data_IF_637866297366
#
_entry.id   IF_637866297366
#
_cell.length_a   1.000
_cell.length_b   1.000
_cell.length_c   1.000
_cell.angle_alpha   90.00
_cell.angle_beta   90.00
_cell.angle_gamma   90.00
#
_symmetry.space_group_name_H-M   'P 1'
#
loop_
_entity.id
_entity.type
_entity.pdbx_description
1 polymer ?
#
# COMPACT_ATOMS: atom_id res chain seq x y z
N UNK A 1 7.18 -18.27 -37.99
CA UNK A 1 6.25 -17.67 -37.13
C UNK A 1 5.86 -17.54 -35.82
N UNK A 2 7.52 -17.05 -35.63
CA UNK A 2 7.50 -16.41 -34.02
C UNK A 2 6.91 -14.48 -34.12
N UNK A 3 6.98 -14.15 -35.34
CA UNK A 3 6.73 -12.66 -35.23
C UNK A 3 5.44 -12.10 -34.83
N UNK A 4 4.58 -13.16 -35.15
CA UNK A 4 3.30 -12.76 -34.10
C UNK A 4 3.20 -13.01 -32.54
N UNK A 5 3.51 -13.90 -31.78
CA UNK A 5 3.33 -13.36 -30.94
C UNK A 5 4.31 -12.61 -30.13
N UNK A 6 5.32 -11.67 -30.44
CA UNK A 6 6.11 -11.24 -29.94
C UNK A 6 5.21 -9.52 -29.98
N UNK A 7 4.45 -9.39 -31.01
CA UNK A 7 3.43 -8.29 -31.06
C UNK A 7 2.27 -8.59 -30.43
N UNK A 8 1.65 -9.27 -30.28
CA UNK A 8 0.47 -10.12 -29.26
C UNK A 8 0.53 -9.71 -27.93
N UNK A 9 2.06 -10.72 -27.36
CA UNK A 9 2.14 -9.86 -25.89
C UNK A 9 1.89 -8.72 -25.44
N UNK A 10 2.93 -7.65 -26.69
CA UNK A 10 2.99 -6.08 -26.30
C UNK A 10 1.81 -5.54 -26.28
N UNK A 11 0.95 -6.02 -27.69
CA UNK A 11 -0.62 -5.57 -27.49
C UNK A 11 -1.64 -5.86 -26.51
N UNK A 12 -0.86 -7.40 -25.84
CA UNK A 12 -2.29 -7.72 -24.68
C UNK A 12 -1.80 -7.00 -23.50
N UNK A 13 -0.07 -7.07 -23.37
CA UNK A 13 0.54 -5.83 -22.17
C UNK A 13 -0.22 -4.20 -22.10
N UNK A 14 -0.52 -3.74 -23.70
CA UNK A 14 -1.40 -2.61 -23.30
C UNK A 14 -2.53 -2.74 -22.96
N UNK A 15 -3.30 -3.78 -23.31
CA UNK A 15 -4.72 -3.45 -23.08
C UNK A 15 -5.05 -3.71 -21.37
N UNK A 16 -4.26 -4.79 -20.88
CA UNK A 16 -4.02 -5.04 -19.65
C UNK A 16 -3.91 -3.43 -18.56
N UNK A 17 -2.74 -3.14 -19.37
CA UNK A 17 -2.65 -1.17 -19.30
C UNK A 17 -3.86 -0.84 -18.58
N UNK A 18 -5.02 -0.63 -19.91
CA UNK A 18 -5.87 0.12 -20.12
C UNK A 18 -7.04 -0.68 -19.63
N UNK A 19 -7.56 -1.54 -18.86
CA UNK A 19 -8.31 -2.33 -18.11
C UNK A 19 -7.79 -1.53 -16.81
N UNK A 20 -6.71 -1.78 -16.22
CA UNK A 20 -6.48 -1.44 -14.82
C UNK A 20 -6.40 0.17 -14.54
N UNK A 21 -6.32 0.93 -15.53
CA UNK A 21 -6.65 2.23 -15.70
C UNK A 21 -8.05 2.12 -15.42
N UNK A 22 -9.13 1.23 -16.01
CA UNK A 22 -10.43 1.43 -15.92
C UNK A 22 -11.14 0.40 -14.47
N UNK A 23 -9.97 0.02 -13.43
CA UNK A 23 -10.57 -0.82 -12.86
C UNK A 23 -10.95 -2.19 -13.21
N UNK A 24 -10.95 -2.21 -14.28
CA UNK A 24 -11.41 -3.80 -14.43
C UNK A 24 -10.57 -4.99 -14.36
N UNK A 25 -10.31 -5.19 -13.12
CA UNK A 25 -9.29 -6.10 -12.48
C UNK A 25 -9.56 -7.72 -12.95
N UNK A 26 -10.36 -7.88 -13.67
CA UNK A 26 -10.89 -9.15 -14.21
C UNK A 26 -10.08 -9.85 -15.92
N UNK A 27 -10.56 -8.75 -16.65
CA UNK A 27 -10.14 -8.29 -17.84
C UNK A 27 -8.92 -8.21 -17.83
N UNK A 28 -8.09 -6.49 -16.93
CA UNK A 28 -6.63 -6.72 -16.51
C UNK A 28 -6.09 -8.57 -16.20
N UNK A 29 -5.98 -8.82 -15.74
CA UNK A 29 -5.55 -10.00 -15.22
C UNK A 29 -5.78 -10.99 -16.74
N UNK A 30 -7.10 -11.25 -16.74
CA UNK A 30 -7.14 -12.32 -18.47
C UNK A 30 -5.68 -11.56 -19.37
N UNK A 31 -6.07 -10.54 -20.10
CA UNK A 31 -4.70 -9.55 -21.07
C UNK A 31 -3.34 -9.77 -20.23
N UNK A 32 -2.95 -9.65 -19.00
CA UNK A 32 -1.88 -9.71 -18.63
C UNK A 32 -1.53 -11.55 -18.73
N UNK A 33 -1.90 -12.42 -18.35
CA UNK A 33 -2.20 -13.88 -18.87
C UNK A 33 -1.87 -14.49 -19.76
N UNK A 34 -2.94 -13.65 -20.80
CA UNK A 34 -2.25 -13.82 -22.00
C UNK A 34 -0.74 -12.88 -22.60
N UNK A 35 -1.22 -11.93 -22.59
CA UNK A 35 0.43 -11.35 -22.48
C UNK A 35 2.04 -12.55 -21.87
N UNK A 36 1.84 -12.71 -20.68
CA UNK A 36 2.49 -13.64 -20.33
C UNK A 36 2.78 -14.93 -21.44
N UNK A 37 2.03 -15.68 -21.63
CA UNK A 37 2.20 -16.95 -22.46
C UNK A 37 2.12 -16.40 -23.72
N UNK A 38 2.44 -15.22 -24.47
CA UNK A 38 2.98 -15.04 -25.56
C UNK A 38 4.39 -14.57 -25.36
N UNK A 39 4.98 -13.95 -24.43
CA UNK A 39 6.04 -12.95 -24.32
C UNK A 39 7.08 -14.83 -23.65
N UNK A 40 6.58 -15.77 -22.93
CA UNK A 40 6.90 -16.82 -22.95
C UNK A 40 7.66 -17.51 -24.52
N UNK A 41 6.14 -18.24 -24.95
CA UNK A 41 6.47 -18.60 -26.42
C UNK A 41 7.36 -17.91 -27.22
N UNK A 42 7.31 -16.71 -26.95
CA UNK A 42 8.46 -15.67 -28.20
C UNK A 42 9.81 -15.79 -27.38
N UNK A 43 9.82 -16.13 -26.48
CA UNK A 43 11.29 -15.75 -25.39
C UNK A 43 11.67 -14.40 -25.27
N UNK A 44 10.39 -12.98 -25.19
CA UNK A 44 10.65 -11.92 -25.13
C UNK A 44 10.98 -11.74 -23.59
N UNK A 45 11.66 -12.06 -23.00
CA UNK A 45 12.40 -11.70 -21.76
C UNK A 45 11.97 -10.21 -20.73
N UNK A 46 12.19 -9.49 -21.90
CA UNK A 46 12.00 -7.88 -21.58
C UNK A 46 9.83 -7.87 -21.20
N UNK A 47 9.49 -8.27 -22.16
CA UNK A 47 8.09 -8.03 -22.06
C UNK A 47 7.62 -8.88 -20.44
N UNK A 48 8.02 -10.18 -20.67
CA UNK A 48 7.54 -11.31 -19.63
C UNK A 48 8.12 -10.88 -18.41
N UNK A 49 9.25 -9.67 -18.43
CA UNK A 49 9.40 -9.33 -16.67
C UNK A 49 8.53 -8.09 -16.17
N UNK A 50 8.13 -7.63 -17.62
CA UNK A 50 6.90 -6.35 -17.44
C UNK A 50 5.29 -7.05 -16.52
N UNK A 51 5.51 -7.98 -17.47
CA UNK A 51 4.08 -8.77 -17.31
C UNK A 51 3.75 -9.27 -16.02
N UNK A 52 5.28 -9.97 -15.80
CA UNK A 52 5.08 -10.56 -14.52
C UNK A 52 4.80 -9.71 -12.99
N UNK A 53 5.85 -8.37 -13.33
CA UNK A 53 5.26 -7.12 -12.65
C UNK A 53 3.71 -7.42 -12.25
N UNK A 54 2.70 -6.75 -13.35
CA UNK A 54 1.62 -6.59 -13.48
C UNK A 54 0.98 -7.33 -12.68
N UNK A 55 1.14 -8.76 -12.91
CA UNK A 55 0.66 -9.99 -12.75
C UNK A 55 0.58 -9.69 -10.86
N UNK A 56 2.09 -9.57 -10.74
CA UNK A 56 2.13 -9.48 -9.05
C UNK A 56 1.36 -8.26 -8.38
N UNK A 57 1.18 -7.23 -9.00
CA UNK A 57 0.38 -6.04 -8.88
C UNK A 57 -1.34 -6.32 -8.23
N UNK A 58 -1.33 -6.73 -9.59
CA UNK A 58 -3.19 -7.31 -9.89
C UNK A 58 -3.39 -8.48 -8.75
N UNK A 59 -2.57 -9.36 -8.44
CA UNK A 59 -2.59 -10.44 -7.47
C UNK A 59 -2.89 -9.56 -6.22
N UNK A 60 -1.99 -8.67 -5.84
CA UNK A 60 -1.93 -8.13 -4.57
C UNK A 60 -3.13 -7.26 -4.60
N UNK A 61 -3.72 -6.49 -5.45
CA UNK A 61 -5.09 -5.99 -5.44
C UNK A 61 -6.11 -6.84 -5.19
N UNK A 62 -6.09 -7.63 -5.54
CA UNK A 62 -7.12 -9.41 -5.51
C UNK A 62 -6.94 -9.79 -4.25
N UNK A 63 -6.02 -9.12 -3.32
CA UNK A 63 -5.93 -10.10 -1.84
C UNK A 63 -5.02 -11.56 -1.89
N UNK A 64 -4.85 -12.20 -3.63
CA UNK A 64 -3.89 -13.29 -3.48
C UNK A 64 -2.66 -12.89 -3.10
N UNK A 65 -2.01 -12.21 -1.90
CA UNK A 65 -0.68 -12.55 -1.75
C UNK A 65 0.74 -13.19 -1.98
N UNK A 66 0.11 -14.49 -2.13
CA UNK A 66 0.72 -15.75 -2.45
C UNK A 66 1.60 -15.82 -3.62
N UNK A 67 0.65 -15.60 -4.84
CA UNK A 67 0.50 -15.58 -6.10
C UNK A 67 1.48 -14.35 -6.47
N UNK A 68 1.18 -12.87 -5.71
CA UNK A 68 2.10 -12.19 -6.28
C UNK A 68 3.45 -12.23 -5.51
N UNK A 69 3.48 -12.57 -4.52
CA UNK A 69 5.20 -12.87 -4.07
C UNK A 69 6.09 -13.84 -5.08
N UNK A 70 5.48 -14.80 -5.46
CA UNK A 70 5.60 -15.74 -6.61
C UNK A 70 5.85 -14.85 -8.37
N UNK A 71 4.47 -14.10 -8.30
CA UNK A 71 5.11 -13.31 -9.56
C UNK A 71 6.20 -12.17 -9.65
N UNK A 72 6.29 -11.68 -8.48
CA UNK A 72 7.76 -10.57 -8.04
C UNK A 72 8.57 -11.38 -7.81
N UNK A 73 9.53 -12.03 -7.08
CA UNK A 73 10.35 -12.82 -7.61
C UNK A 73 10.84 -13.34 -8.91
N UNK A 74 9.75 -14.22 -9.66
CA UNK A 74 9.73 -14.19 -11.30
C UNK A 74 10.68 -12.89 -11.71
N UNK A 75 10.18 -12.10 -11.42
CA UNK A 75 9.72 -10.60 -12.23
C UNK A 75 11.42 -9.91 -11.89
N UNK A 76 11.73 -10.41 -10.78
CA UNK A 76 13.02 -10.28 -10.11
C UNK A 76 14.27 -10.73 -10.69
N UNK A 77 14.37 -12.05 -10.87
CA UNK A 77 15.48 -12.63 -11.32
C UNK A 77 15.58 -11.98 -12.67
N UNK A 78 14.27 -11.96 -14.02
CA UNK A 78 14.48 -11.16 -15.21
C UNK A 78 15.13 -10.24 -14.87
N UNK A 79 14.60 -9.33 -14.22
CA UNK A 79 15.29 -8.12 -13.64
C UNK A 79 16.74 -8.18 -13.55
N UNK A 80 17.25 -8.55 -12.75
CA UNK A 80 18.64 -9.13 -12.74
C UNK A 80 19.08 -9.54 -13.76
N UNK A 81 18.84 -10.24 -14.56
CA UNK A 81 19.05 -11.41 -15.87
C UNK A 81 19.89 -9.89 -16.81
N UNK A 82 18.94 -9.07 -16.69
CA UNK A 82 18.64 -8.28 -17.84
C UNK A 82 19.26 -6.78 -17.64
N UNK A 83 19.87 -6.63 -16.43
CA UNK A 83 20.58 -5.37 -15.65
C UNK A 83 19.75 -4.55 -15.35
N UNK A 84 18.58 -4.58 -15.35
CA UNK A 84 17.43 -3.72 -14.95
C UNK A 84 17.25 -3.37 -13.94
N UNK A 85 18.37 -2.72 -13.01
CA UNK A 85 18.08 -2.25 -11.57
C UNK A 85 16.98 -2.09 -11.13
N UNK A 86 16.55 -0.60 -11.16
CA UNK A 86 15.58 0.05 -10.67
C UNK A 86 13.85 -1.48 -11.01
N UNK A 87 14.09 -2.07 -11.64
CA UNK A 87 13.14 -2.75 -11.74
C UNK A 87 12.82 -4.06 -10.71
N UNK A 88 14.20 -4.22 -10.50
CA UNK A 88 14.55 -5.42 -9.59
C UNK A 88 14.43 -5.14 -8.37
N UNK A 89 14.77 -3.89 -7.99
CA UNK A 89 14.00 -2.88 -6.41
C UNK A 89 12.47 -2.84 -6.32
N UNK A 90 12.08 -1.83 -7.77
CA UNK A 90 10.53 -2.01 -7.88
C UNK A 90 9.96 -3.38 -7.29
N UNK A 91 10.23 -4.45 -7.83
CA UNK A 91 9.33 -5.90 -7.73
C UNK A 91 9.94 -6.60 -6.15
N UNK A 92 10.88 -6.16 -5.97
CA UNK A 92 11.23 -6.35 -4.62
C UNK A 92 10.35 -5.47 -3.41
N UNK A 93 10.21 -4.49 -4.00
CA UNK A 93 9.64 -3.64 -2.13
C UNK A 93 8.34 -4.30 -2.63
N UNK A 94 7.14 -4.27 -3.75
CA UNK A 94 6.19 -5.26 -3.66
C UNK A 94 5.90 -6.52 -3.21
N UNK A 95 6.84 -7.22 -3.65
CA UNK A 95 6.89 -8.84 -2.90
C UNK A 95 7.09 -8.39 -1.32
N UNK A 96 7.90 -7.78 -0.88
CA UNK A 96 8.13 -7.22 0.87
C UNK A 96 6.57 -6.75 1.41
N UNK A 97 5.70 -6.15 0.35
CA UNK A 97 4.31 -5.12 1.15
C UNK A 97 3.42 -6.95 1.27
N UNK A 98 3.47 -7.72 -0.09
CA UNK A 98 2.49 -8.52 -0.14
C UNK A 98 3.44 -9.70 1.13
N UNK A 99 4.72 -10.15 1.32
CA UNK A 99 4.85 -10.92 2.45
C UNK A 99 4.36 -10.06 4.25
N UNK A 100 4.05 -8.57 3.99
CA UNK A 100 3.44 -8.23 5.01
C UNK A 100 2.02 -8.48 5.51
N UNK A 101 1.62 -8.60 4.62
CA UNK A 101 -0.19 -8.92 4.00
C UNK A 101 0.07 -10.07 4.36
N UNK A 102 0.91 -11.11 4.24
CA UNK A 102 0.72 -12.98 5.07
C UNK A 102 0.90 -12.90 6.39
N UNK A 103 1.47 -12.08 7.25
CA UNK A 103 1.75 -11.98 8.13
C UNK A 103 3.51 -12.38 8.13
N UNK A 104 4.19 -12.04 7.02
CA UNK A 104 5.60 -12.57 6.86
C UNK A 104 6.61 -11.04 7.22
N UNK A 105 5.98 -10.23 8.15
CA UNK A 105 6.56 -9.08 8.34
C UNK A 105 8.16 -8.87 9.19
N UNK A 106 8.26 -9.92 9.41
CA UNK A 106 9.82 -10.17 10.06
C UNK A 106 10.64 -10.06 8.79
N UNK A 107 10.58 -11.02 7.80
CA UNK A 107 10.62 -11.16 6.38
C UNK A 107 10.97 -9.65 5.51
N UNK A 108 10.20 -9.28 5.55
CA UNK A 108 9.69 -8.13 4.83
C UNK A 108 10.56 -6.92 5.18
N UNK A 109 10.35 -6.91 6.79
CA UNK A 109 11.89 -5.90 7.15
C UNK A 109 12.83 -5.96 6.64
N UNK A 110 13.80 -6.99 6.78
CA UNK A 110 15.18 -7.40 6.48
C UNK A 110 15.10 -7.15 5.11
N UNK A 111 14.39 -8.01 4.25
CA UNK A 111 14.49 -7.17 2.55
C UNK A 111 14.15 -5.80 2.69
N UNK A 112 13.38 -4.97 3.08
CA UNK A 112 13.61 -3.75 3.23
C UNK A 112 14.79 -3.13 3.62
N UNK A 113 15.41 -3.24 4.62
CA UNK A 113 16.19 -2.86 5.13
C UNK A 113 17.50 -3.10 4.16
N UNK A 114 18.31 -4.64 4.27
CA UNK A 114 18.89 -4.27 2.76
C UNK A 114 18.79 -3.79 1.96
N UNK A 115 17.65 -3.63 1.10
CA UNK A 115 17.32 -3.16 -0.10
C UNK A 115 17.18 -1.03 0.13
N UNK A 116 17.53 -1.07 1.09
CA UNK A 116 16.93 1.22 1.56
C UNK A 116 18.78 1.67 0.97
N UNK A 117 19.67 1.14 1.01
CA UNK A 117 20.90 1.48 0.82
C UNK A 117 20.78 2.05 -1.09
N UNK A 118 20.64 0.76 -1.46
CA UNK A 118 20.43 0.31 -3.45
C UNK A 118 19.58 1.59 -3.50
N UNK A 119 18.27 1.33 -3.06
CA UNK A 119 17.12 2.22 -3.66
C UNK A 119 17.35 3.90 -3.61
N UNK A 120 18.32 4.24 -2.58
CA UNK A 120 18.69 5.62 -2.26
C UNK A 120 19.67 5.56 -3.19
N UNK A 121 20.91 5.15 -3.47
CA UNK A 121 21.83 5.00 -4.46
C UNK A 121 21.53 5.08 -6.26
N UNK A 122 20.18 4.76 -6.58
CA UNK A 122 19.47 5.26 -7.92
C UNK A 122 18.88 6.62 -7.78
N UNK A 123 18.73 7.29 -6.76
CA UNK A 123 18.73 8.60 -6.37
C UNK A 123 16.97 8.90 -7.12
N UNK A 124 16.52 7.82 -6.60
CA UNK A 124 14.84 7.29 -6.80
C UNK A 124 13.82 7.74 -5.07
N UNK A 125 14.13 9.01 -5.42
CA UNK A 125 13.48 9.55 -4.19
C UNK A 125 11.84 8.89 -3.69
N UNK A 126 10.81 8.79 -5.00
CA UNK A 126 9.61 8.50 -4.55
C UNK A 126 9.46 6.53 -4.19
N UNK A 127 10.77 5.90 -4.78
CA UNK A 127 11.20 4.71 -5.04
C UNK A 127 11.83 4.24 -3.00
N UNK A 128 12.16 5.30 -2.68
CA UNK A 128 12.84 5.25 -1.34
C UNK A 128 11.48 5.26 -0.64
N UNK A 129 10.90 6.46 -0.36
CA UNK A 129 9.54 6.97 -0.18
C UNK A 129 8.52 5.42 0.10
N UNK A 130 8.23 4.92 -1.04
CA UNK A 130 8.03 3.79 -0.58
C UNK A 130 8.45 2.68 -0.10
N UNK A 131 9.61 2.41 -0.04
CA UNK A 131 10.46 0.72 0.81
C UNK A 131 10.63 1.43 2.09
N UNK A 132 10.41 2.62 2.32
CA UNK A 132 10.52 3.14 3.66
C UNK A 132 8.82 3.07 4.25
N UNK A 133 7.67 3.15 3.64
CA UNK A 133 6.52 3.01 3.84
C UNK A 133 6.25 1.69 4.29
N UNK A 134 6.36 0.60 3.30
CA UNK A 134 6.88 -0.77 3.88
C UNK A 134 7.70 -1.02 4.46
N UNK A 135 8.66 -0.85 5.19
CA UNK A 135 9.48 -1.22 6.04
C UNK A 135 8.83 -0.83 7.42
N UNK A 136 8.14 0.29 7.35
CA UNK A 136 7.07 1.16 8.39
C UNK A 136 6.05 0.28 9.24
N UNK A 137 5.51 -0.58 7.62
CA UNK A 137 4.06 -1.22 8.15
C UNK A 137 5.00 -2.58 8.53
N UNK A 138 5.52 -3.31 8.09
CA UNK A 138 6.54 -4.60 8.56
C UNK A 138 6.90 -4.49 9.98
N UNK A 139 7.62 -2.81 10.59
CA UNK A 139 7.65 -2.53 11.70
C UNK A 139 6.82 -2.71 12.98
N UNK A 140 5.88 -2.15 12.43
CA UNK A 140 4.73 -1.69 13.08
C UNK A 140 3.72 -3.41 13.18
N UNK A 141 3.67 -3.90 12.15
CA UNK A 141 3.24 -5.31 12.56
C UNK A 141 4.51 -6.41 13.58
N UNK A 142 5.30 -6.03 13.90
CA UNK A 142 6.41 -6.51 14.48
C UNK A 142 6.26 -6.15 15.82
N UNK A 143 5.89 -4.64 16.41
CA UNK A 143 5.60 -4.55 17.49
C UNK A 143 6.61 -3.07 17.59
N UNK A 144 7.55 -2.70 17.08
CA UNK A 144 8.82 -2.04 16.52
C UNK A 144 8.54 -0.52 16.55
N UNK A 145 7.33 -0.32 17.42
CA UNK A 145 6.45 1.14 17.09
C UNK A 145 7.24 2.22 16.90
N UNK A 146 8.39 2.76 17.73
CA UNK A 146 9.43 3.34 17.91
C UNK A 146 10.35 3.79 16.52
N UNK A 147 11.05 2.91 15.89
CA UNK A 147 11.47 2.10 14.73
C UNK A 147 10.39 2.14 13.36
N UNK A 148 9.22 1.79 13.56
CA UNK A 148 8.45 2.48 12.65
C UNK A 148 7.65 3.39 12.21
N UNK A 149 7.64 4.44 13.41
CA UNK A 149 7.02 5.61 13.81
C UNK A 149 8.16 6.71 12.95
N UNK A 150 9.66 6.15 12.88
CA UNK A 150 10.43 7.01 12.49
C UNK A 150 10.47 6.64 10.51
N UNK A 151 9.95 5.51 10.43
CA UNK A 151 10.29 5.03 8.83
C UNK A 151 8.86 5.93 8.03
N UNK A 152 8.20 5.97 9.22
CA UNK A 152 6.91 6.55 8.34
C UNK A 152 7.15 8.01 8.27
N UNK A 153 7.58 8.81 9.22
CA UNK A 153 8.22 10.07 9.24
C UNK A 153 8.94 10.61 8.11
N UNK A 154 9.81 9.73 7.99
CA UNK A 154 11.03 9.39 6.55
C UNK A 154 10.55 9.60 5.57
N UNK A 155 9.32 8.55 5.02
CA UNK A 155 8.25 8.53 4.32
C UNK A 155 7.51 9.51 4.05
N UNK A 156 7.00 10.25 4.69
CA UNK A 156 6.33 11.16 4.25
C UNK A 156 6.90 12.57 3.88
N UNK A 157 7.81 12.70 4.48
CA UNK A 157 9.00 13.96 4.36
C UNK A 157 8.93 13.66 2.34
N UNK A 158 9.75 12.19 2.41
CA UNK A 158 10.50 11.73 0.90
C UNK A 158 9.49 11.91 -0.19
N UNK A 159 8.18 11.41 0.56
CA UNK A 159 6.84 11.64 -0.27
C UNK A 159 6.57 13.34 -1.06
N UNK A 160 6.64 13.89 0.13
CA UNK A 160 5.85 15.22 0.06
C UNK A 160 7.57 15.91 -1.26
N UNK A 161 8.53 15.62 -0.79
CA UNK A 161 9.55 16.00 -1.82
C UNK A 161 9.58 15.69 -3.38
N UNK A 162 8.90 14.49 -3.63
CA UNK A 162 8.66 13.88 -4.85
C UNK A 162 6.99 13.99 -5.38
N UNK A 163 6.43 14.71 -4.48
CA UNK A 163 4.98 14.97 -5.29
C UNK A 163 3.90 14.39 -4.82
N UNK A 164 4.46 13.06 -4.36
CA UNK A 164 3.78 11.78 -3.93
C UNK A 164 2.44 12.04 -2.59
N UNK A 165 1.32 13.17 -2.61
CA UNK A 165 0.52 13.39 -2.19
C UNK A 165 -0.03 11.91 -1.40
N UNK A 166 -0.59 11.44 -2.22
CA UNK A 166 -1.54 10.22 -1.77
C UNK A 166 -0.61 9.47 -0.57
N UNK A 167 0.82 9.04 -1.19
CA UNK A 167 1.99 8.44 -0.10
C UNK A 167 2.26 9.24 1.01
N UNK A 168 1.77 10.36 0.75
CA UNK A 168 2.52 11.36 2.22
C UNK A 168 1.09 11.14 3.44
N UNK A 169 -0.13 11.12 2.87
CA UNK A 169 -1.14 11.07 3.75
C UNK A 169 -1.47 9.40 3.94
N UNK A 170 -0.68 8.60 3.40
CA UNK A 170 -0.57 6.93 4.20
C UNK A 170 0.19 7.14 5.01
N UNK A 171 0.98 7.69 4.96
CA UNK A 171 2.26 7.57 5.98
C UNK A 171 1.73 8.54 7.26
N UNK A 172 1.22 9.21 6.88
CA UNK A 172 0.07 9.98 7.83
C UNK A 172 -0.34 9.44 8.62
N UNK A 173 -1.56 8.64 8.28
CA UNK A 173 -2.41 7.67 8.38
C UNK A 173 -1.93 6.42 9.46
N UNK A 174 -0.68 5.74 8.88
CA UNK A 174 0.06 4.55 9.15
C UNK A 174 0.79 5.55 10.90
N UNK A 175 1.56 6.87 10.99
CA UNK A 175 2.12 7.05 11.86
C UNK A 175 1.26 7.44 12.51
N UNK A 176 0.34 7.80 12.69
CA UNK A 176 -1.12 8.22 13.78
C UNK A 176 -1.40 7.03 14.39
N UNK A 177 -1.80 6.00 13.50
CA UNK A 177 -2.07 4.67 14.52
C UNK A 177 -0.60 3.97 15.66
N UNK A 178 0.11 4.31 14.88
CA UNK A 178 1.55 4.03 15.26
C UNK A 178 1.90 4.57 16.52
N UNK A 179 1.62 6.09 16.78
CA UNK A 179 1.66 7.15 17.84
C UNK A 179 0.65 6.86 18.78
N UNK A 180 -0.45 5.99 18.56
CA UNK A 180 -1.17 5.54 19.45
C UNK A 180 -1.14 4.64 20.31
N UNK A 181 -0.23 3.00 19.58
CA UNK A 181 0.24 2.51 20.14
C UNK A 181 1.25 2.65 20.86
N UNK A 182 2.02 3.76 20.47
CA UNK A 182 2.99 4.65 21.73
C UNK A 182 2.53 5.28 23.09
N UNK A 183 0.95 5.07 23.07
CA UNK A 183 0.81 6.29 24.16
C UNK A 183 1.12 7.79 24.04
N UNK A 184 1.25 8.17 22.50
CA UNK A 184 0.84 9.75 22.31
C UNK A 184 -0.07 10.28 21.45
N UNK A 185 -1.12 10.34 21.98
CA UNK A 185 -2.63 10.28 21.11
C UNK A 185 -2.88 11.93 20.56
N UNK A 186 -1.97 12.77 21.33
CA UNK A 186 -1.62 14.00 21.22
C UNK A 186 -1.32 14.37 20.04
N UNK A 187 -0.11 13.51 19.59
CA UNK A 187 0.93 13.53 18.34
C UNK A 187 0.19 12.84 17.23
N UNK A 188 -0.49 11.74 17.66
CA UNK A 188 -1.40 10.95 16.49
C UNK A 188 -2.34 11.83 15.63
N UNK A 189 -3.09 12.83 16.95
CA UNK A 189 -4.08 13.71 16.41
C UNK A 189 -3.41 14.35 15.29
N UNK A 190 -2.65 15.20 15.47
CA UNK A 190 -1.94 16.28 14.33
C UNK A 190 -1.60 15.84 13.35
N UNK A 191 -1.27 13.76 13.42
CA UNK A 191 -0.93 13.16 12.09
C UNK A 191 -1.71 12.75 11.24
N UNK A 192 -3.11 12.65 11.89
CA UNK A 192 -4.22 12.19 11.41
C UNK A 192 -5.12 13.26 10.88
N UNK A 193 -5.74 14.27 11.52
CA UNK A 193 -5.51 15.34 10.88
C UNK A 193 -4.95 15.85 9.93
N UNK A 194 -3.52 16.22 9.38
CA UNK A 194 -2.90 16.42 8.46
C UNK A 194 -3.00 15.14 7.68
N UNK A 195 -3.01 13.89 7.70
CA UNK A 195 -3.24 13.28 6.63
C UNK A 195 -4.53 13.26 6.36
N UNK A 196 -5.53 13.35 7.07
CA UNK A 196 -7.11 13.86 6.25
C UNK A 196 -7.04 14.77 5.30
N UNK A 197 -6.48 15.69 5.93
CA UNK A 197 -6.46 16.89 4.86
C UNK A 197 -5.84 16.79 3.29
N UNK A 198 -4.90 16.18 3.21
CA UNK A 198 -4.31 15.46 2.02
C UNK A 198 -5.20 14.57 1.24
N UNK A 199 -5.55 13.80 2.30
CA UNK A 199 -6.79 12.87 1.68
C UNK A 199 -8.43 13.85 0.76
N UNK A 200 -8.67 14.64 1.78
CA UNK A 200 -9.61 15.54 0.83
C UNK A 200 -8.86 16.39 -0.20
N UNK A 201 -8.11 16.47 0.17
CA UNK A 201 -7.04 17.77 -0.96
C UNK A 201 -6.95 16.60 -2.38
N UNK A 202 -6.76 15.27 -2.54
CA UNK A 202 -6.39 14.50 -3.69
C UNK A 202 -7.32 13.59 -4.27
N UNK A 203 -8.66 14.12 -2.90
CA UNK A 203 -9.81 13.38 -3.50
C UNK A 203 -9.88 11.98 -3.84
N UNK A 204 -9.06 11.35 -2.85
CA UNK A 204 -8.93 9.70 -2.61
C UNK A 204 -9.76 9.26 -1.49
N UNK A 205 -11.04 9.27 -1.83
CA UNK A 205 -11.93 8.84 -0.91
C UNK A 205 -12.10 7.76 -0.25
N UNK A 206 -11.68 6.94 -0.86
CA UNK A 206 -10.94 5.34 0.01
C UNK A 206 -9.66 5.91 1.04
N UNK A 207 -8.93 6.55 0.83
CA UNK A 207 -7.58 7.06 1.63
C UNK A 207 -8.33 8.27 2.97
N UNK A 208 -9.35 8.41 3.19
CA UNK A 208 -9.93 9.29 3.15
C UNK A 208 -10.99 8.63 4.18
N UNK A 209 -11.49 7.50 4.05
CA UNK A 209 -12.65 7.17 4.79
C UNK A 209 -11.15 6.18 6.14
N UNK A 210 -10.19 5.93 5.68
CA UNK A 210 -9.50 5.52 6.33
C UNK A 210 -8.51 6.52 7.57
N UNK A 211 -8.04 7.78 7.09
CA UNK A 211 -7.59 8.64 7.87
C UNK A 211 -9.26 8.52 8.61
N UNK A 212 -10.15 9.02 8.91
CA UNK A 212 -11.57 9.48 9.51
C UNK A 212 -11.14 8.46 10.66
N UNK A 213 -11.45 7.08 10.00
CA UNK A 213 -11.18 5.89 11.05
C UNK A 213 -10.34 5.84 12.14
N UNK A 214 -9.00 6.40 11.64
CA UNK A 214 -7.63 6.60 12.50
C UNK A 214 -7.90 7.77 13.12
N UNK A 215 -8.10 8.49 12.84
CA UNK A 215 -8.85 9.93 13.78
C UNK A 215 -9.95 10.00 14.86
N UNK A 216 -10.90 8.97 14.30
CA UNK A 216 -12.15 8.68 15.48
C UNK A 216 -11.28 7.84 16.55
N UNK A 217 -9.95 7.24 16.14
CA UNK A 217 -9.75 6.11 17.10
C UNK A 217 -9.16 6.95 18.52
N UNK A 218 -7.99 7.94 17.31
CA UNK A 218 -7.10 8.69 18.18
C UNK A 218 -8.43 9.75 18.67
N UNK A 219 -9.18 10.35 18.93
CA UNK A 219 -10.09 11.22 19.25
C UNK A 219 -10.56 10.11 20.58
N UNK A 220 -11.04 8.75 20.49
CA UNK A 220 -11.14 7.48 21.53
C UNK A 220 -10.15 8.00 22.79
N UNK A 221 -9.17 7.30 22.09
CA UNK A 221 -7.92 7.51 22.98
C UNK A 221 -7.28 9.13 23.88
N UNK A 222 -8.01 9.88 23.09
CA UNK A 222 -8.18 10.92 24.09
C UNK A 222 -9.14 11.68 25.04
N UNK A 223 -10.09 10.42 25.03
CA UNK A 223 -11.54 10.94 25.41
C UNK A 223 -12.69 11.90 25.24
N UNK A 224 -12.33 12.15 23.71
CA UNK A 224 -13.47 12.81 23.18
C UNK A 224 -14.38 12.21 22.48
N UNK A 225 -15.22 12.01 22.84
CA UNK A 225 -16.24 10.13 22.33
C UNK A 225 -17.05 10.66 21.51
N UNK A 226 -17.49 11.98 21.54
CA UNK A 226 -18.70 12.96 20.52
C UNK A 226 -18.15 12.90 19.39
N UNK A 227 -16.29 13.72 19.55
CA UNK A 227 -16.27 13.60 18.37
C UNK A 227 -15.21 12.25 17.46
N UNK A 228 -15.22 11.43 18.52
CA UNK A 228 -14.62 10.10 18.02
C UNK A 228 -15.71 9.64 16.57
N UNK A 229 -17.09 9.64 17.72
CA UNK A 229 -18.27 9.31 16.85
C UNK A 229 -18.88 9.75 15.30
N UNK A 230 -18.31 11.34 15.41
CA UNK A 230 -18.57 12.24 14.21
C UNK A 230 -17.53 11.48 13.08
N UNK A 231 -16.21 11.71 13.22
CA UNK A 231 -15.14 11.22 12.36
C UNK A 231 -16.09 9.90 11.76
N UNK A 232 -16.42 8.52 12.80
CA UNK A 232 -16.29 7.21 12.44
C UNK A 232 -17.77 7.29 11.79
N UNK A 233 -18.72 8.17 12.34
CA UNK A 233 -20.05 7.96 11.02
C UNK A 233 -19.88 8.39 9.54
N UNK A 234 -18.76 9.31 9.92
CA UNK A 234 -17.86 9.99 8.15
C UNK A 234 -17.87 8.95 7.84
N UNK A 235 -16.47 8.09 8.06
CA UNK A 235 -15.94 6.76 7.94
C UNK A 235 -16.86 6.07 7.41
N UNK A 236 -17.82 5.51 8.12
CA UNK A 236 -18.80 4.23 7.80
C UNK A 236 -19.50 5.28 6.84
N UNK A 237 -20.05 6.23 6.46
CA UNK A 237 -20.83 6.60 4.97
C UNK A 237 -19.78 6.24 3.78
N UNK A 238 -18.65 6.75 4.04
CA UNK A 238 -17.74 6.42 2.97
C UNK A 238 -17.90 4.76 2.48
N UNK A 239 -17.14 4.22 3.49
CA UNK A 239 -16.68 2.83 3.18
C UNK A 239 -18.15 2.34 2.98
N UNK A 240 -19.58 2.10 3.22
CA UNK A 240 -20.45 1.87 2.65
C UNK A 240 -20.79 2.22 1.18
N UNK A 241 -20.66 3.50 0.99
CA UNK A 241 -21.14 4.17 -0.64
C UNK A 241 -19.97 3.51 -1.52
N UNK A 242 -18.44 2.71 -1.09
CA UNK A 242 -17.39 2.33 -1.77
C UNK A 242 -18.01 0.71 -1.39
N UNK A 243 -18.95 0.30 -0.81
CA UNK A 243 -18.65 -1.30 -0.95
C UNK A 243 -17.75 -1.65 -0.43
N UNK A 244 -17.01 -1.19 0.96
CA UNK A 244 -16.10 -1.82 1.69
C UNK A 244 -15.88 -2.56 2.67
N UNK A 245 -15.34 -3.44 3.24
CA UNK A 245 -15.76 -4.35 4.13
C UNK A 245 -15.23 -3.68 5.46
N UNK A 246 -14.73 -2.30 5.45
CA UNK A 246 -14.01 -2.09 6.80
C UNK A 246 -15.47 -0.89 6.99
N UNK A 247 -16.46 -0.59 6.30
CA UNK A 247 -18.25 0.04 7.40
C UNK A 247 -17.94 -1.41 8.31
N UNK A 248 -18.16 -2.74 8.20
CA UNK A 248 -17.93 -3.67 9.09
C UNK A 248 -17.37 -2.83 10.78
N UNK A 249 -16.18 -3.07 10.21
CA UNK A 249 -15.25 -2.34 11.02
C UNK A 249 -15.42 -1.35 12.22
N UNK A 250 -15.66 -0.46 11.18
CA UNK A 250 -16.52 0.84 11.93
C UNK A 250 -17.45 0.79 12.71
N UNK A 251 -18.34 0.32 12.05
CA UNK A 251 -19.92 -0.24 13.21
C UNK A 251 -19.53 -0.97 14.42
N UNK A 252 -18.45 -1.84 14.60
CA UNK A 252 -17.97 -2.56 15.43
C UNK A 252 -17.30 -1.48 16.99
N UNK A 253 -16.41 -0.53 16.01
CA UNK A 253 -15.93 0.87 17.18
C UNK A 253 -16.73 1.87 17.02
N UNK A 254 -17.63 1.67 16.58
CA UNK A 254 -18.86 2.41 17.29
C UNK A 254 -19.64 2.15 18.62
N UNK A 255 -20.09 0.61 18.30
CA UNK A 255 -20.83 -0.11 19.10
C UNK A 255 -20.26 -0.12 20.38
N UNK A 256 -18.60 -0.36 20.56
CA UNK A 256 -17.96 0.07 21.82
C UNK A 256 -17.80 0.71 21.93
N UNK A 257 -17.52 2.28 21.54
CA UNK A 257 -17.79 3.75 22.11
C UNK A 257 -19.51 3.69 23.41
N UNK A 258 -20.21 2.94 21.85
CA UNK A 258 -21.65 3.25 23.12
C UNK A 258 -21.65 2.43 24.35
N UNK A 259 -21.04 1.29 24.74
CA UNK A 259 -20.86 0.09 25.71
C UNK A 259 -19.44 0.99 26.79
N UNK A 260 -18.68 1.65 26.33
CA UNK A 260 -18.50 2.41 27.62
C UNK A 260 -19.18 3.57 27.83
N UNK A 261 -19.86 3.89 28.95
CA UNK A 261 -20.04 5.08 29.69
C UNK A 261 -18.75 5.57 30.39
N UNK A 262 -19.03 6.94 29.42
CA UNK A 262 -17.92 7.64 30.32
C UNK A 262 -17.47 7.48 31.68
N UNK A 263 -16.23 7.09 31.94
CA UNK A 263 -15.24 7.43 33.46
C UNK A 263 -15.23 8.83 33.06
N UNK A 264 -16.62 9.32 33.56
CA UNK A 264 -16.00 11.30 33.92
C UNK A 264 -16.29 11.14 35.58
N UNK A 265 -15.21 10.75 36.82
CA UNK A 265 -15.48 11.56 37.61
C UNK A 265 -13.51 11.77 37.93
#
# INVERSE_FOLDING_TARGET
MSGDRFAEGRARFLLCGSHLAATRLDDARTEALAAEAASRSAGDTVMLRQVLNDLGLIAQILHRNGEAIGRFEESVALARQLGHRSGAVASTVNSALSKVRRGQAAEAATVCEQLLPEVRALGDTAGTAYTLYVLGLALHGLGCYPQAAERFRECRALAATAGRRERQALAGIRLADTLCALGRPEQALTEAEFALALTIETGAQRDQGYALQTLGRVLADLRRPTESRDRLHEAHRIFERLGLPQAAEVTELLAELMTQPGRDT
#
